data_IF_545570836537
#
_entry.id   IF_545570836537
#
_cell.length_a   1.000
_cell.length_b   1.000
_cell.length_c   1.000
_cell.angle_alpha   90.00
_cell.angle_beta   90.00
_cell.angle_gamma   90.00
#
_symmetry.space_group_name_H-M   'P 1'
#
loop_
_entity.id
_entity.type
_entity.pdbx_description
1 polymer ?
#
# COMPACT_ATOMS: atom_id res chain seq x y z
N UNK A 1 -5.72 28.73 29.96
CA UNK A 1 -5.63 28.11 28.42
C UNK A 1 -4.28 27.49 28.76
N UNK A 2 -4.10 26.36 28.65
CA UNK A 2 -2.92 25.70 29.01
C UNK A 2 -2.69 25.36 27.34
N UNK A 3 -1.08 26.13 27.18
CA UNK A 3 -0.36 26.18 25.90
C UNK A 3 0.23 24.39 25.93
N UNK A 4 0.11 23.51 24.93
CA UNK A 4 0.55 22.05 25.09
C UNK A 4 2.33 22.70 24.52
N UNK A 5 2.79 21.15 25.58
CA UNK A 5 4.14 21.75 25.74
C UNK A 5 5.02 20.95 24.35
N UNK A 6 6.20 21.69 24.01
CA UNK A 6 6.92 20.44 22.72
C UNK A 6 7.29 19.15 23.09
N UNK A 7 6.97 18.43 24.49
CA UNK A 7 6.59 17.07 24.89
C UNK A 7 5.29 16.36 23.90
N UNK A 8 3.85 17.22 24.38
CA UNK A 8 2.83 16.86 23.98
C UNK A 8 2.45 17.21 22.13
N UNK A 9 3.33 18.13 21.92
CA UNK A 9 2.89 18.23 20.32
C UNK A 9 3.61 16.77 19.89
N UNK A 10 5.03 16.55 20.52
CA UNK A 10 6.06 15.19 19.96
C UNK A 10 5.32 13.93 19.96
N UNK A 11 4.64 14.00 21.12
CA UNK A 11 3.55 12.67 21.74
C UNK A 11 2.09 12.62 20.68
N UNK A 12 1.96 13.89 20.24
CA UNK A 12 0.87 13.93 19.49
C UNK A 12 0.96 13.27 17.60
N UNK A 13 2.36 14.07 17.23
CA UNK A 13 3.37 12.91 15.86
C UNK A 13 3.41 11.45 16.49
N UNK A 14 3.68 10.88 17.55
CA UNK A 14 3.78 9.58 17.55
C UNK A 14 2.69 9.02 17.98
N UNK A 15 1.20 9.50 17.01
CA UNK A 15 0.27 9.02 17.28
C UNK A 15 -0.19 8.86 15.55
N UNK A 16 0.90 8.47 14.57
CA UNK A 16 0.68 8.52 13.51
C UNK A 16 0.44 7.02 13.37
N UNK A 17 -0.74 6.97 13.10
CA UNK A 17 -1.39 5.17 12.88
C UNK A 17 0.26 4.47 11.44
N UNK A 18 0.44 3.68 11.35
CA UNK A 18 1.47 3.16 10.73
C UNK A 18 0.54 2.86 9.34
N UNK A 19 1.02 3.52 7.96
CA UNK A 19 0.26 3.60 6.65
C UNK A 19 -0.11 2.30 6.34
N UNK A 20 0.52 1.19 6.86
CA UNK A 20 -0.05 -0.29 6.48
C UNK A 20 -1.52 -0.65 7.34
N UNK A 21 -1.50 0.07 8.12
CA UNK A 21 -2.79 -0.03 8.98
C UNK A 21 -3.81 0.95 8.22
N UNK A 22 -3.87 2.61 7.70
CA UNK A 22 -4.64 2.99 6.77
C UNK A 22 -4.94 2.35 5.59
N UNK A 23 -3.96 1.58 4.68
CA UNK A 23 -4.35 0.93 3.97
C UNK A 23 -5.97 -0.30 3.79
N UNK A 24 -5.00 -0.66 4.99
CA UNK A 24 -5.95 -1.94 5.58
C UNK A 24 -7.44 -1.41 6.07
N UNK A 25 -7.25 -0.45 6.65
CA UNK A 25 -8.48 0.18 7.46
C UNK A 25 -9.56 0.73 6.26
N UNK A 26 -8.73 1.27 4.61
CA UNK A 26 -9.84 1.55 3.62
C UNK A 26 -10.07 0.26 3.21
N UNK A 27 -9.10 -0.53 2.86
CA UNK A 27 -9.74 -1.58 2.12
C UNK A 27 -10.72 -2.55 2.53
N UNK A 28 -10.78 -2.43 4.12
CA UNK A 28 -11.80 -3.03 4.94
C UNK A 28 -13.10 -2.31 4.45
N UNK A 29 -12.91 -0.94 4.41
CA UNK A 29 -14.59 -0.24 3.86
C UNK A 29 -14.56 -0.24 2.74
N UNK A 30 -13.72 -0.57 1.80
CA UNK A 30 -14.33 -0.78 0.45
C UNK A 30 -14.69 -2.13 0.15
N UNK A 31 -14.15 -3.71 0.40
CA UNK A 31 -14.14 -4.52 -0.18
C UNK A 31 -15.54 -5.28 0.99
N UNK A 32 -16.20 -6.17 0.45
CA UNK A 32 -17.19 -6.68 0.62
C UNK A 32 -16.82 -8.21 0.94
N UNK A 33 -15.92 -8.02 1.94
CA UNK A 33 -15.10 -8.95 2.51
C UNK A 33 -16.12 -10.75 2.77
N UNK A 34 -17.21 -10.04 3.15
CA UNK A 34 -18.02 -11.66 4.10
C UNK A 34 -18.43 -12.19 2.03
N UNK A 35 -18.74 -11.27 1.37
CA UNK A 35 -19.28 -11.81 -0.12
C UNK A 35 -18.39 -12.17 -0.35
N UNK A 36 -17.22 -11.41 -0.15
CA UNK A 36 -15.74 -12.79 -1.10
C UNK A 36 -15.82 -13.85 -0.32
N UNK A 37 -15.26 -13.63 1.10
CA UNK A 37 -14.79 -14.72 1.37
C UNK A 37 -15.91 -16.23 1.43
N UNK A 38 -17.19 -15.90 1.71
CA UNK A 38 -18.29 -16.94 1.32
C UNK A 38 -17.89 -17.71 -0.53
N UNK A 39 -17.07 -16.60 -1.20
CA UNK A 39 -17.02 -17.32 -2.45
C UNK A 39 -15.95 -18.42 -2.53
N UNK A 40 -14.88 -17.93 -1.62
CA UNK A 40 -13.52 -18.37 -2.33
C UNK A 40 -13.36 -20.09 -1.24
N UNK A 41 -14.24 -19.76 0.03
CA UNK A 41 -14.04 -20.59 1.19
C UNK A 41 -14.67 -22.42 0.71
N UNK A 42 -15.22 -22.34 -0.16
CA UNK A 42 -15.78 -23.81 -1.06
C UNK A 42 -14.48 -24.33 -1.42
N UNK A 43 -13.50 -23.56 -1.90
CA UNK A 43 -12.16 -24.08 -3.15
C UNK A 43 -10.83 -23.61 -1.64
N UNK A 44 -11.49 -22.99 -0.80
CA UNK A 44 -10.27 -22.90 0.12
C UNK A 44 -9.66 -24.46 0.77
N UNK A 45 -8.05 -24.56 0.91
CA UNK A 45 -7.56 -26.04 1.58
C UNK A 45 -8.29 -25.90 3.12
N UNK A 46 -8.85 -27.26 3.05
CA UNK A 46 -9.45 -27.77 4.42
C UNK A 46 -7.98 -28.05 5.14
N UNK A 47 -8.37 -27.82 6.47
CA UNK A 47 -6.98 -29.03 7.44
C UNK A 47 -6.89 -30.14 7.01
N UNK A 48 -5.90 -30.26 6.79
CA UNK A 48 -5.71 -32.24 6.63
C UNK A 48 -4.55 -32.52 7.73
N UNK A 49 -3.71 -33.62 7.18
CA UNK A 49 -2.87 -34.41 8.31
C UNK A 49 -1.67 -33.41 7.96
N UNK A 50 -1.50 -32.22 7.62
CA UNK A 50 -0.53 -31.21 7.51
C UNK A 50 -0.39 -30.57 7.83
N UNK A 51 0.68 -29.19 7.73
CA UNK A 51 0.71 -27.83 7.81
C UNK A 51 -0.73 -27.07 7.65
N UNK A 52 -1.62 -26.34 8.54
CA UNK A 52 -2.80 -25.84 8.72
C UNK A 52 -2.41 -25.02 8.14
N UNK A 53 -3.28 -24.59 6.55
CA UNK A 53 -3.26 -23.55 6.09
C UNK A 53 -3.75 -22.29 6.86
N UNK A 54 -3.18 -21.00 6.75
CA UNK A 54 -3.17 -20.00 7.37
C UNK A 54 -5.28 -19.18 6.88
N UNK A 55 -5.48 -18.74 8.37
CA UNK A 55 -7.29 -18.12 7.66
C UNK A 55 -7.39 -17.69 6.23
N UNK A 56 -8.25 -18.16 6.07
CA UNK A 56 -8.46 -17.17 4.24
C UNK A 56 -8.94 -15.78 4.25
N UNK A 57 -9.16 -15.45 5.73
CA UNK A 57 -9.32 -13.90 6.05
C UNK A 57 -8.10 -13.18 6.19
N UNK A 58 -7.16 -14.07 6.42
CA UNK A 58 -5.18 -13.19 6.65
C UNK A 58 -5.06 -13.33 5.08
N UNK A 59 -4.99 -14.70 4.47
CA UNK A 59 -4.30 -15.03 3.16
C UNK A 59 -5.40 -13.75 1.96
N UNK A 60 -6.30 -13.43 2.10
CA UNK A 60 -7.00 -12.61 1.08
C UNK A 60 -6.36 -10.92 1.73
N UNK A 61 -6.42 -11.05 2.75
CA UNK A 61 -5.52 -9.56 2.88
C UNK A 61 -4.29 -9.58 2.86
N UNK A 62 -3.54 -10.74 2.90
CA UNK A 62 -1.58 -10.30 2.04
C UNK A 62 -2.48 -10.76 0.68
N UNK A 63 -2.87 -11.03 0.15
CA UNK A 63 -3.20 -11.02 -1.10
C UNK A 63 -3.39 -10.12 -1.47
N UNK A 64 -4.51 -9.20 -1.16
CA UNK A 64 -4.79 -7.31 -1.53
C UNK A 64 -3.28 -6.18 -1.72
N UNK A 65 -2.70 -6.94 -0.34
CA UNK A 65 -1.42 -6.26 -0.36
C UNK A 65 0.04 -6.46 -1.32
N UNK A 66 -0.36 -8.01 -1.75
CA UNK A 66 0.11 -8.06 -2.97
C UNK A 66 0.00 -7.92 -4.34
N UNK A 67 -1.27 -7.72 -4.27
CA UNK A 67 -1.70 -7.21 -5.80
C UNK A 67 -1.61 -5.52 -6.20
N UNK A 68 -1.16 -5.07 -5.02
CA UNK A 68 -0.74 -3.82 -5.15
C UNK A 68 0.21 -3.01 -6.28
N UNK A 69 1.27 -4.39 -6.31
CA UNK A 69 2.36 -3.86 -6.82
C UNK A 69 2.10 -3.85 -8.42
N UNK A 70 1.40 -4.66 -8.64
CA UNK A 70 0.52 -5.34 -9.59
C UNK A 70 -0.41 -3.96 -10.49
N UNK A 71 -0.98 -3.38 -9.63
CA UNK A 71 -1.53 -2.58 -10.33
C UNK A 71 -1.12 -1.45 -10.69
N UNK A 72 0.25 -1.26 -9.84
CA UNK A 72 1.37 0.36 -10.60
C UNK A 72 1.75 -0.39 -11.99
N UNK A 73 2.15 -1.72 -12.27
CA UNK A 73 2.52 -1.70 -13.55
C UNK A 73 1.54 -2.21 -14.89
N UNK A 74 0.50 -2.58 -14.07
CA UNK A 74 -1.14 -2.54 -15.39
C UNK A 74 -1.19 -0.96 -15.75
N UNK A 75 -0.87 -0.37 -14.57
CA UNK A 75 -1.21 0.96 -14.56
C UNK A 75 -0.38 1.77 -15.36
N UNK A 76 1.07 1.40 -15.47
CA UNK A 76 1.89 1.56 -16.26
C UNK A 76 2.27 1.50 -17.81
N UNK A 77 1.17 0.24 -18.14
CA UNK A 77 1.09 -0.55 -19.62
C UNK A 77 -0.16 0.43 -19.86
N UNK A 78 -1.14 0.70 -18.97
CA UNK A 78 -2.67 0.93 -19.55
C UNK A 78 -2.03 2.37 -20.05
N UNK A 79 -1.07 2.72 -19.63
CA UNK A 79 -0.72 4.54 -19.87
C UNK A 79 0.33 4.31 -21.11
N UNK A 80 0.84 3.14 -21.51
CA UNK A 80 1.82 2.93 -23.10
C UNK A 80 3.33 3.30 -22.26
N UNK A 81 3.27 3.39 -20.65
CA UNK A 81 4.76 4.29 -20.30
C UNK A 81 5.78 3.51 -19.36
N UNK A 82 7.02 3.31 -20.05
CA UNK A 82 8.02 2.60 -19.02
C UNK A 82 7.85 3.36 -17.88
N UNK A 83 8.47 2.17 -16.66
CA UNK A 83 8.97 2.84 -14.89
C UNK A 83 10.34 3.65 -15.25
N UNK A 84 11.17 3.74 -16.59
CA UNK A 84 11.66 4.86 -16.62
C UNK A 84 11.36 5.86 -16.95
N UNK A 85 10.29 6.32 -18.01
CA UNK A 85 9.36 7.24 -18.34
C UNK A 85 8.49 7.89 -17.06
N UNK A 86 7.94 7.13 -16.25
CA UNK A 86 7.44 7.59 -14.64
C UNK A 86 8.21 8.13 -14.15
N UNK A 87 9.65 7.89 -13.83
CA UNK A 87 10.75 8.18 -13.14
C UNK A 87 11.03 9.83 -13.67
N UNK A 88 11.61 10.00 -15.47
CA UNK A 88 11.50 10.81 -15.75
C UNK A 88 10.54 12.11 -15.80
N UNK A 89 9.35 11.52 -16.12
CA UNK A 89 8.21 12.97 -15.96
C UNK A 89 7.54 12.92 -14.17
N UNK A 90 8.26 12.55 -13.61
CA UNK A 90 8.01 12.40 -12.11
C UNK A 90 9.20 13.49 -11.26
N UNK A 91 10.13 13.76 -12.11
CA UNK A 91 11.16 14.01 -11.82
C UNK A 91 12.36 13.44 -10.64
N UNK A 92 12.27 11.97 -10.69
CA UNK A 92 12.91 11.36 -9.63
C UNK A 92 14.12 10.61 -10.36
N UNK A 93 15.04 9.81 -9.97
CA UNK A 93 15.87 8.89 -10.16
C UNK A 93 15.03 7.47 -10.72
N UNK A 94 15.28 6.67 -12.02
CA UNK A 94 14.81 5.53 -12.27
C UNK A 94 14.93 4.61 -10.94
N UNK A 95 16.01 4.85 -10.41
CA UNK A 95 16.71 3.54 -9.40
C UNK A 95 15.78 3.96 -8.10
N UNK A 96 15.39 5.58 -7.56
CA UNK A 96 14.74 5.56 -6.79
C UNK A 96 13.16 5.23 -6.97
N UNK A 97 12.66 5.30 -8.28
CA UNK A 97 11.27 4.89 -8.28
C UNK A 97 11.01 3.21 -8.46
N UNK A 98 12.57 2.99 -8.74
CA UNK A 98 12.66 1.31 -8.31
C UNK A 98 12.79 0.70 -6.71
N UNK A 99 13.05 1.61 -5.86
CA UNK A 99 12.72 1.33 -4.57
C UNK A 99 11.98 1.43 -3.78
N UNK A 100 10.93 2.45 -4.46
CA UNK A 100 9.62 2.91 -4.16
C UNK A 100 9.11 2.01 -4.54
N UNK A 101 8.58 1.40 -5.66
CA UNK A 101 7.94 0.22 -6.47
C UNK A 101 8.31 -0.86 -5.64
N UNK A 102 9.31 -1.18 -5.41
CA UNK A 102 9.68 -2.20 -4.31
C UNK A 102 9.01 -2.39 -2.96
N UNK A 103 8.57 -1.60 -2.15
CA UNK A 103 9.02 -1.50 -0.73
C UNK A 103 9.93 0.02 -0.87
N UNK A 104 10.70 -0.49 0.05
CA UNK A 104 12.18 0.45 0.81
C UNK A 104 11.93 1.73 1.27
N UNK A 105 11.34 2.29 0.05
CA UNK A 105 11.49 3.89 -0.07
C UNK A 105 10.31 4.76 -0.18
N UNK A 106 9.75 5.72 0.81
CA UNK A 106 9.27 6.40 1.25
C UNK A 106 9.25 8.01 0.62
N UNK A 107 8.25 8.33 -0.37
CA UNK A 107 8.13 9.79 -1.11
C UNK A 107 8.30 10.68 -0.42
N UNK A 108 8.61 11.69 -0.40
CA UNK A 108 8.20 12.91 0.00
C UNK A 108 6.97 13.69 -0.37
N UNK A 109 6.11 14.51 0.24
CA UNK A 109 4.61 14.89 0.15
C UNK A 109 4.78 15.50 -1.73
N UNK A 110 5.64 16.12 -1.81
CA UNK A 110 5.91 16.92 -3.06
C UNK A 110 6.13 15.86 -4.15
N UNK A 111 6.87 14.60 -3.92
CA UNK A 111 7.22 13.78 -4.88
C UNK A 111 6.02 13.02 -5.03
N UNK A 112 4.98 12.53 -3.91
CA UNK A 112 3.71 12.16 -4.11
C UNK A 112 2.77 12.37 -4.83
N UNK A 113 2.86 13.97 -4.75
CA UNK A 113 1.79 14.75 -5.92
C UNK A 113 2.11 14.54 -7.27
N UNK A 114 3.63 14.31 -7.56
CA UNK A 114 4.13 14.75 -8.92
C UNK A 114 3.70 13.07 -9.65
N UNK A 115 4.14 12.02 -8.74
CA UNK A 115 3.61 11.01 -8.99
C UNK A 115 2.14 10.60 -9.18
N UNK A 116 0.93 11.30 -8.67
CA UNK A 116 -0.31 11.66 -7.87
C UNK A 116 -0.56 11.81 -9.96
N UNK A 117 0.28 12.93 -10.11
CA UNK A 117 -0.27 13.91 -11.42
C UNK A 117 -0.04 13.20 -12.69
N UNK A 118 0.87 12.80 -12.80
CA UNK A 118 1.52 11.97 -13.90
C UNK A 118 0.59 10.73 -14.05
N UNK A 119 0.72 9.71 -13.03
CA UNK A 119 -0.22 8.78 -13.28
C UNK A 119 -1.41 8.42 -13.55
N UNK A 120 -2.31 10.18 -13.18
CA UNK A 120 -3.73 10.34 -12.92
C UNK A 120 -4.73 9.68 -12.30
N UNK A 121 -4.26 9.76 -10.79
CA UNK A 121 -4.75 8.97 -9.52
C UNK A 121 -4.72 10.56 -8.46
N UNK A 122 -6.29 9.49 -7.89
CA UNK A 122 -6.83 10.65 -6.76
C UNK A 122 -5.66 10.77 -5.72
N UNK A 123 -5.59 9.55 -5.48
CA UNK A 123 -4.80 8.84 -4.02
C UNK A 123 -3.19 7.95 -4.60
N UNK A 124 -2.26 8.56 -3.91
CA UNK A 124 -1.06 7.63 -3.80
C UNK A 124 -1.31 6.75 -2.81
N UNK A 125 -1.84 6.80 -2.01
CA UNK A 125 -1.44 5.91 -0.85
C UNK A 125 -2.26 4.05 -1.63
N UNK A 126 -3.06 3.87 -2.32
CA UNK A 126 -3.84 3.31 -2.54
C UNK A 126 -2.54 2.41 -3.73
N UNK A 127 -1.77 3.35 -4.37
CA UNK A 127 -0.74 2.30 -5.15
C UNK A 127 0.35 1.93 -4.93
N UNK A 128 0.87 2.88 -3.62
CA UNK A 128 2.22 2.90 -3.28
C UNK A 128 2.53 3.14 -1.40
N UNK A 129 2.70 1.76 -0.85
CA UNK A 129 2.92 1.51 0.45
C UNK A 129 3.95 0.67 0.41
N UNK A 130 5.00 0.39 1.68
CA UNK A 130 6.14 -0.15 2.04
C UNK A 130 6.29 -0.46 3.44
N UNK A 131 6.83 -1.70 3.65
CA UNK A 131 6.98 -2.28 5.19
C UNK A 131 7.78 -1.09 5.92
N UNK A 132 7.25 -0.26 7.35
CA UNK A 132 8.39 -0.02 8.10
C UNK A 132 9.23 -0.93 8.35
N UNK A 133 10.42 -0.79 8.33
CA UNK A 133 11.69 -1.51 8.61
C UNK A 133 11.22 -0.87 10.18
N UNK A 134 10.96 -1.60 10.88
CA UNK A 134 11.06 -1.05 12.56
C UNK A 134 12.54 -1.62 12.63
N UNK A 135 13.53 -0.49 13.05
CA UNK A 135 14.68 -0.58 13.82
C UNK A 135 14.78 -0.50 15.43
#
# INVERSE_FOLDING_TARGET
>A
MEQPTFYDLEYQDKKRKARRKLFLERVDGLIPWQKLEGRIQPFYPKAGRGRLPYPLSVMLRVHCVLLRTTVVWELLDRLGMSQKELARRSGISARYLSQLMSGVRCPSPQVQRRLQEVLGVADFHILFYIQEVDG
#
